data_IF_218515020791
#
_entry.id   IF_218515020791
#
_cell.length_a   1.000
_cell.length_b   1.000
_cell.length_c   1.000
_cell.angle_alpha   90.00
_cell.angle_beta   90.00
_cell.angle_gamma   90.00
#
_symmetry.space_group_name_H-M   'P 1'
#
loop_
_entity.id
_entity.type
_entity.pdbx_description
1 polymer ?
#
# COMPACT_ATOMS: atom_id res chain seq x y z
N UNK A 1 7.14 24.78 -28.45
CA UNK A 1 6.51 23.65 -28.17
C UNK A 1 7.84 22.43 -28.24
N UNK A 2 8.86 22.26 -27.25
CA UNK A 2 9.91 21.40 -27.15
C UNK A 2 9.33 19.96 -27.29
N UNK A 3 9.07 19.48 -28.13
CA UNK A 3 8.71 17.94 -28.57
C UNK A 3 10.36 17.06 -27.76
N UNK A 4 10.42 16.61 -26.31
CA UNK A 4 11.49 16.36 -25.79
C UNK A 4 11.33 14.61 -26.20
N UNK A 5 12.33 14.46 -27.36
CA UNK A 5 12.59 13.19 -27.94
C UNK A 5 13.02 12.40 -26.80
N UNK A 6 12.78 11.45 -26.91
CA UNK A 6 12.77 10.37 -25.67
C UNK A 6 14.46 9.88 -25.74
N UNK A 7 15.16 10.67 -25.29
CA UNK A 7 16.65 10.09 -25.28
C UNK A 7 17.04 9.65 -23.58
N UNK A 8 16.14 8.73 -23.45
CA UNK A 8 16.30 8.56 -21.46
C UNK A 8 15.80 7.24 -22.00
N UNK A 9 16.69 6.07 -22.43
CA UNK A 9 16.67 4.80 -22.53
C UNK A 9 17.50 4.06 -23.46
N UNK A 10 18.51 4.40 -23.35
CA UNK A 10 19.85 3.45 -24.24
C UNK A 10 21.17 3.86 -22.41
N UNK A 11 21.39 2.30 -22.85
CA UNK A 11 22.48 2.17 -21.85
C UNK A 11 23.73 2.70 -22.26
N UNK A 12 24.46 3.26 -21.16
CA UNK A 12 25.67 3.94 -21.61
C UNK A 12 26.65 3.06 -22.58
N UNK A 13 28.01 3.55 -23.17
CA UNK A 13 28.73 2.99 -23.73
C UNK A 13 29.59 2.31 -23.24
N UNK A 14 29.78 0.97 -22.92
CA UNK A 14 31.15 -0.04 -22.41
C UNK A 14 32.88 0.18 -23.01
N UNK A 15 32.76 0.64 -24.11
CA UNK A 15 33.85 1.28 -24.35
C UNK A 15 34.30 2.64 -24.10
N UNK A 16 35.88 2.36 -23.77
CA UNK A 16 36.73 3.88 -23.18
C UNK A 16 35.62 5.19 -23.95
N UNK A 17 35.67 6.10 -23.29
CA UNK A 17 35.36 7.33 -23.86
C UNK A 17 36.22 7.72 -25.15
N UNK A 18 36.04 7.71 -26.30
CA UNK A 18 36.64 8.51 -27.41
C UNK A 18 37.23 9.46 -26.82
N UNK A 19 38.27 9.98 -27.02
CA UNK A 19 38.92 11.01 -27.02
C UNK A 19 38.11 12.42 -27.57
N UNK A 20 37.96 13.35 -26.92
CA UNK A 20 37.06 14.26 -27.68
C UNK A 20 37.18 14.66 -29.24
N UNK A 21 38.49 14.85 -30.02
CA UNK A 21 39.07 14.97 -30.67
C UNK A 21 38.54 14.03 -31.92
N UNK A 22 38.77 12.93 -31.78
CA UNK A 22 38.49 11.21 -32.37
C UNK A 22 36.71 11.46 -32.62
N UNK A 23 35.55 11.87 -31.39
CA UNK A 23 34.47 12.57 -31.26
C UNK A 23 33.88 13.08 -32.68
N UNK A 24 35.04 14.77 -32.39
CA UNK A 24 34.35 15.38 -33.42
C UNK A 24 34.48 14.96 -35.01
N UNK A 25 35.83 14.40 -34.89
CA UNK A 25 35.73 14.08 -36.60
C UNK A 25 35.23 12.74 -37.24
N UNK A 26 34.45 12.03 -36.06
CA UNK A 26 33.84 11.00 -36.89
C UNK A 26 32.48 11.42 -37.31
N UNK A 27 31.39 10.84 -38.75
CA UNK A 27 30.96 10.72 -39.64
C UNK A 27 29.79 10.49 -38.19
N UNK A 28 28.83 11.37 -38.36
CA UNK A 28 27.22 11.31 -36.89
C UNK A 28 26.61 10.30 -37.01
N UNK A 29 26.90 8.97 -37.60
CA UNK A 29 25.81 8.08 -39.16
C UNK A 29 25.62 6.85 -38.58
N UNK A 30 27.00 6.47 -37.66
CA UNK A 30 27.43 4.78 -37.13
C UNK A 30 26.06 4.91 -35.64
N UNK A 31 25.02 5.20 -36.28
CA UNK A 31 23.42 4.95 -35.14
C UNK A 31 23.51 3.76 -35.25
N UNK A 32 23.64 2.72 -35.03
CA UNK A 32 23.08 1.39 -34.88
C UNK A 32 22.41 1.37 -33.67
N UNK A 33 21.10 0.67 -33.57
CA UNK A 33 20.07 0.43 -33.17
C UNK A 33 19.89 0.31 -31.07
N UNK A 34 20.25 1.32 -30.34
CA UNK A 34 20.84 1.24 -29.15
C UNK A 34 19.53 0.32 -28.20
N UNK A 35 18.30 0.40 -28.75
CA UNK A 35 17.05 -0.57 -28.10
C UNK A 35 17.21 -1.60 -28.32
N UNK A 36 17.73 -2.22 -29.71
CA UNK A 36 17.79 -3.50 -29.75
C UNK A 36 18.88 -4.22 -28.69
N UNK A 37 18.58 -4.80 -28.02
CA UNK A 37 19.73 -5.75 -26.85
C UNK A 37 19.78 -6.82 -27.92
N UNK A 38 19.47 -7.42 -28.70
CA UNK A 38 20.05 -8.45 -29.78
C UNK A 38 21.21 -7.28 -30.61
N UNK A 39 20.86 -6.32 -31.33
CA UNK A 39 21.64 -5.24 -32.13
C UNK A 39 23.05 -5.16 -31.31
N UNK A 40 22.54 -4.36 -29.89
CA UNK A 40 23.90 -4.06 -29.16
C UNK A 40 24.77 -5.22 -29.03
N UNK A 41 24.27 -6.47 -28.84
CA UNK A 41 25.88 -7.79 -28.40
C UNK A 41 25.90 -7.93 -29.32
N UNK A 42 25.62 -7.94 -31.13
CA UNK A 42 26.28 -8.01 -32.29
C UNK A 42 27.02 -6.85 -32.56
N UNK A 43 27.17 -5.65 -32.41
CA UNK A 43 27.82 -4.61 -32.10
C UNK A 43 28.78 -4.70 -31.29
N UNK A 44 28.84 -5.57 -30.10
CA UNK A 44 29.84 -5.43 -28.65
C UNK A 44 30.83 -6.18 -29.02
N UNK A 45 30.15 -7.75 -29.58
CA UNK A 45 31.29 -9.15 -30.04
C UNK A 45 31.62 -8.54 -31.27
N UNK A 46 30.89 -7.88 -32.28
CA UNK A 46 31.81 -7.63 -33.54
C UNK A 46 33.43 -6.49 -33.07
N UNK A 47 32.97 -5.32 -32.36
CA UNK A 47 34.19 -4.71 -32.48
C UNK A 47 35.05 -4.88 -31.05
N UNK A 48 34.75 -5.89 -29.89
CA UNK A 48 35.82 -6.15 -28.85
C UNK A 48 35.42 -7.52 -28.57
N UNK A 49 36.03 -8.72 -28.67
CA UNK A 49 36.39 -10.14 -28.15
C UNK A 49 36.14 -9.72 -26.53
N UNK A 50 35.09 -10.37 -25.86
CA UNK A 50 35.54 -10.44 -24.35
C UNK A 50 35.88 -10.76 -23.82
N UNK A 51 36.26 -10.17 -22.48
CA UNK A 51 37.49 -11.02 -21.27
C UNK A 51 37.14 -12.73 -21.15
N UNK A 52 38.57 -13.54 -21.32
CA UNK A 52 38.56 -14.57 -21.05
C UNK A 52 37.60 -15.40 -22.54
N UNK A 53 37.26 -15.24 -23.71
CA UNK A 53 36.69 -15.86 -24.89
C UNK A 53 38.24 -16.84 -25.71
N UNK A 54 38.42 -18.20 -25.16
CA UNK A 54 39.11 -18.97 -26.05
C UNK A 54 37.97 -19.75 -26.50
N UNK A 55 37.96 -19.55 -27.91
CA UNK A 55 37.06 -20.12 -28.89
C UNK A 55 37.53 -21.88 -28.70
N UNK A 56 38.31 -22.67 -28.62
CA UNK A 56 38.56 -23.41 -28.20
C UNK A 56 38.02 -24.29 -26.95
N UNK A 57 37.47 -23.75 -26.31
CA UNK A 57 36.57 -23.98 -24.82
C UNK A 57 35.85 -22.97 -24.36
N UNK A 58 34.56 -22.71 -25.35
CA UNK A 58 33.87 -21.41 -24.66
C UNK A 58 32.99 -21.76 -23.52
N UNK A 59 33.52 -20.90 -22.28
CA UNK A 59 32.82 -20.93 -21.49
C UNK A 59 31.49 -20.17 -21.28
N UNK A 60 30.62 -20.30 -20.84
CA UNK A 60 29.00 -19.67 -20.39
C UNK A 60 28.86 -18.79 -20.23
N UNK A 61 30.37 -18.41 -19.38
CA UNK A 61 30.10 -16.58 -19.13
C UNK A 61 31.01 -16.06 -19.82
N UNK A 62 32.05 -16.16 -20.46
CA UNK A 62 32.62 -15.50 -21.68
C UNK A 62 31.37 -15.35 -23.12
N UNK A 63 30.62 -16.18 -23.03
CA UNK A 63 29.75 -15.61 -24.06
C UNK A 63 28.52 -14.97 -23.29
N UNK A 64 28.33 -15.14 -21.98
CA UNK A 64 27.74 -14.41 -21.17
C UNK A 64 27.77 -12.92 -20.85
N UNK A 65 29.09 -12.47 -21.00
CA UNK A 65 29.27 -11.26 -20.74
C UNK A 65 28.66 -9.78 -20.91
N UNK A 66 28.78 -9.62 -22.43
CA UNK A 66 27.84 -8.59 -23.00
C UNK A 66 26.29 -8.43 -22.87
N UNK A 67 25.62 -9.41 -22.98
CA UNK A 67 24.45 -9.73 -22.25
C UNK A 67 23.93 -9.86 -20.70
N UNK A 68 24.74 -10.11 -19.79
CA UNK A 68 24.95 -9.64 -18.59
C UNK A 68 24.88 -8.10 -18.18
N UNK A 69 26.07 -7.66 -18.98
CA UNK A 69 26.57 -6.22 -18.57
C UNK A 69 25.38 -5.37 -18.97
N UNK A 70 24.95 -5.57 -20.42
CA UNK A 70 23.48 -4.98 -21.07
C UNK A 70 22.50 -5.24 -19.91
N UNK A 71 22.18 -6.18 -19.44
CA UNK A 71 21.08 -6.13 -18.52
C UNK A 71 21.29 -5.52 -16.84
N UNK A 72 22.58 -5.03 -16.57
CA UNK A 72 23.28 -4.66 -15.28
C UNK A 72 22.99 -3.22 -15.41
N UNK A 73 22.92 -2.66 -16.47
CA UNK A 73 22.72 -1.30 -17.04
C UNK A 73 21.54 -1.02 -16.92
N UNK A 74 20.72 -1.70 -17.65
CA UNK A 74 19.17 -1.84 -17.40
C UNK A 74 18.77 -1.70 -15.94
N UNK A 75 19.07 -2.81 -15.39
CA UNK A 75 18.79 -2.68 -13.72
C UNK A 75 19.40 -1.32 -13.51
N UNK A 76 20.71 -0.57 -13.37
CA UNK A 76 20.54 0.83 -13.09
C UNK A 76 19.67 2.01 -13.45
N UNK A 77 19.04 1.73 -14.55
CA UNK A 77 18.22 2.59 -14.91
C UNK A 77 16.86 2.30 -14.34
N UNK A 78 16.35 1.30 -14.11
CA UNK A 78 15.47 0.83 -13.39
C UNK A 78 15.38 1.36 -11.86
N UNK A 79 16.49 1.28 -11.25
CA UNK A 79 16.99 1.40 -9.79
C UNK A 79 16.96 3.16 -9.65
N UNK A 80 17.27 3.64 -10.80
CA UNK A 80 16.92 5.36 -10.77
C UNK A 80 15.53 5.53 -10.74
N UNK A 81 14.91 4.74 -11.47
CA UNK A 81 13.10 4.78 -11.90
C UNK A 81 12.23 4.26 -10.56
N UNK A 82 12.97 3.41 -9.52
CA UNK A 82 12.42 2.79 -8.41
C UNK A 82 12.67 4.19 -7.37
N UNK A 83 14.01 5.02 -7.64
CA UNK A 83 14.24 5.43 -6.27
C UNK A 83 13.19 6.84 -6.75
N UNK A 84 13.20 7.29 -7.77
CA UNK A 84 12.02 8.25 -8.47
C UNK A 84 10.47 8.37 -7.92
N UNK A 85 10.20 6.82 -8.29
CA UNK A 85 9.15 6.31 -7.90
C UNK A 85 8.61 6.49 -6.23
N UNK A 86 9.85 6.30 -5.55
CA UNK A 86 9.73 5.77 -4.01
C UNK A 86 9.67 7.13 -3.42
N UNK A 87 10.62 7.99 -3.91
CA UNK A 87 10.41 9.52 -3.61
C UNK A 87 9.00 9.94 -3.85
N UNK A 88 8.45 9.86 -5.32
CA UNK A 88 6.95 10.45 -5.79
C UNK A 88 6.17 10.30 -4.57
N UNK A 89 6.34 9.29 -4.20
CA UNK A 89 5.05 8.51 -3.16
C UNK A 89 5.57 9.37 -1.60
N UNK A 90 6.81 8.63 -1.56
CA UNK A 90 6.74 9.66 0.15
C UNK A 90 6.46 11.48 0.26
N UNK A 91 6.98 12.21 -0.83
CA UNK A 91 6.49 13.66 -1.20
C UNK A 91 4.96 13.45 -1.11
N UNK A 92 4.30 12.60 -1.84
CA UNK A 92 2.84 13.00 -2.10
C UNK A 92 1.39 13.30 -0.89
N UNK A 93 1.83 14.73 -1.37
CA UNK A 93 0.30 15.18 -0.72
C UNK A 93 -0.86 14.58 -0.22
N UNK A 94 -1.12 13.57 -1.14
CA UNK A 94 -2.30 12.66 -1.10
C UNK A 94 -2.49 11.72 -0.11
N UNK A 95 -1.00 11.52 -0.12
CA UNK A 95 -0.87 10.30 1.25
C UNK A 95 -1.21 10.83 2.39
N UNK A 96 -0.98 12.33 2.58
CA UNK A 96 -1.47 12.94 3.83
C UNK A 96 -2.98 13.56 4.09
N UNK A 97 -3.12 14.13 2.82
CA UNK A 97 -4.70 14.29 2.70
C UNK A 97 -5.51 13.05 2.96
N UNK A 98 -5.45 12.01 2.64
CA UNK A 98 -5.95 11.09 2.93
C UNK A 98 -7.39 10.46 1.92
N UNK A 99 -7.18 11.14 0.33
CA UNK A 99 -7.84 11.27 -0.16
C UNK A 99 -7.86 10.21 -1.59
N UNK A 100 -7.33 9.37 -1.88
CA UNK A 100 -6.78 8.05 -2.86
C UNK A 100 -6.67 7.06 -1.67
N UNK A 101 -7.08 6.30 -1.65
CA UNK A 101 -6.84 5.14 -0.39
C UNK A 101 -6.73 4.00 -1.08
N UNK A 102 -6.96 3.40 -2.49
CA UNK A 102 -7.06 1.75 -2.50
C UNK A 102 -5.89 1.85 -4.08
N UNK A 103 -6.34 2.74 -5.04
CA UNK A 103 -5.52 3.03 -5.92
C UNK A 103 -3.65 3.55 -5.52
N UNK A 104 -3.59 4.20 -4.57
CA UNK A 104 -2.08 4.54 -4.42
C UNK A 104 -1.62 3.01 -3.44
N UNK A 105 -2.35 2.74 -2.32
CA UNK A 105 -1.71 1.55 -1.56
C UNK A 105 -1.72 0.43 -2.67
N UNK A 106 -2.47 0.08 -3.73
CA UNK A 106 -2.48 -0.66 -4.54
C UNK A 106 -1.24 -0.78 -5.58
N UNK A 107 -1.11 0.84 -5.36
CA UNK A 107 0.36 0.86 -6.99
C UNK A 107 1.65 0.61 -6.05
N UNK A 108 1.73 1.26 -4.21
CA UNK A 108 2.47 0.98 -3.53
C UNK A 108 3.05 -0.69 -3.25
N UNK A 109 1.68 -1.61 -3.03
CA UNK A 109 2.17 -3.20 -2.76
C UNK A 109 2.60 -3.40 -4.23
N UNK A 110 2.30 -3.00 -5.61
CA UNK A 110 2.59 -3.53 -7.20
C UNK A 110 4.37 -3.63 -7.23
N UNK A 111 4.92 -1.87 -6.36
CA UNK A 111 6.06 -1.80 -6.67
C UNK A 111 7.20 -2.64 -5.41
N UNK A 112 6.27 -2.45 -4.57
CA UNK A 112 7.15 -3.63 -3.34
C UNK A 112 7.11 -5.00 -4.10
N UNK A 113 5.78 -5.60 -4.60
CA UNK A 113 6.39 -6.94 -4.81
C UNK A 113 7.21 -7.20 -6.53
N UNK A 114 7.18 -6.02 -7.10
CA UNK A 114 7.97 -5.77 -8.22
C UNK A 114 9.31 -5.94 -8.12
N UNK A 115 9.80 -5.32 -6.60
CA UNK A 115 11.73 -4.67 -6.12
C UNK A 115 11.63 -6.69 -5.49
N UNK A 116 10.74 -6.87 -5.07
CA UNK A 116 11.16 -8.31 -4.31
C UNK A 116 11.22 -9.30 -5.55
N UNK A 117 10.51 -9.39 -6.58
CA UNK A 117 11.09 -9.71 -7.63
C UNK A 117 12.33 -9.83 -7.97
N UNK A 118 12.63 -8.23 -8.44
CA UNK A 118 13.94 -8.25 -8.96
C UNK A 118 15.29 -8.55 -7.89
N UNK A 119 15.07 -7.97 -6.91
CA UNK A 119 16.22 -8.68 -6.07
C UNK A 119 16.07 -9.98 -5.92
N UNK A 120 15.08 -10.92 -6.12
CA UNK A 120 15.54 -12.74 -6.60
C UNK A 120 16.06 -12.85 -7.72
N UNK A 121 15.75 -11.88 -8.64
CA UNK A 121 16.75 -12.06 -9.89
C UNK A 121 17.85 -11.80 -10.16
N UNK A 122 18.37 -10.89 -9.50
CA UNK A 122 20.14 -10.55 -8.71
C UNK A 122 20.35 -11.25 -7.98
N UNK A 123 19.51 -11.90 -6.96
CA UNK A 123 20.44 -12.64 -6.50
C UNK A 123 20.35 -14.18 -6.76
N UNK A 124 19.82 -14.88 -7.87
CA UNK A 124 19.88 -15.79 -8.70
C UNK A 124 21.23 -15.61 -10.05
N UNK A 125 21.30 -14.43 -10.71
CA UNK A 125 22.22 -13.59 -11.45
C UNK A 125 23.68 -14.18 -10.46
N UNK A 126 23.92 -13.89 -9.56
CA UNK A 126 24.88 -13.75 -8.30
C UNK A 126 25.49 -15.19 -8.25
N UNK A 127 24.05 -15.66 -8.51
CA UNK A 127 24.75 -17.21 -7.94
C UNK A 127 25.04 -18.03 -8.39
N UNK A 128 24.43 -17.79 -10.00
CA UNK A 128 24.87 -18.09 -11.08
C UNK A 128 26.39 -17.70 -12.03
N UNK A 129 26.46 -16.59 -11.43
CA UNK A 129 28.10 -15.82 -11.70
C UNK A 129 29.37 -16.33 -10.65
N UNK A 130 28.76 -16.61 -9.58
CA UNK A 130 29.67 -17.11 -8.18
C UNK A 130 30.10 -18.61 -8.62
N UNK A 131 29.03 -19.42 -9.01
CA UNK A 131 29.67 -20.76 -9.55
C UNK A 131 30.10 -20.96 -10.52
N UNK A 132 30.12 -20.69 -11.68
CA UNK A 132 31.05 -20.70 -12.50
C UNK A 132 32.28 -19.68 -13.00
N UNK A 133 32.56 -18.83 -12.05
CA UNK A 133 34.09 -18.05 -11.64
C UNK A 133 35.13 -18.92 -11.47
N UNK A 134 35.93 -19.12 -13.09
CA UNK A 134 37.32 -20.46 -12.40
C UNK A 134 38.39 -19.03 -11.83
N UNK A 135 39.46 -19.96 -11.36
CA UNK A 135 40.61 -19.10 -10.36
C UNK A 135 41.69 -18.75 -12.14
N UNK A 136 41.27 -17.86 -12.74
CA UNK A 136 41.62 -17.60 -14.08
C UNK A 136 41.90 -15.81 -13.67
N UNK A 137 42.84 -15.39 -14.54
CA UNK A 137 43.05 -13.99 -15.13
C UNK A 137 41.54 -13.15 -15.23
N UNK A 138 40.41 -13.50 -15.64
CA UNK A 138 39.10 -13.18 -15.68
C UNK A 138 38.89 -12.88 -14.30
N UNK A 139 39.11 -13.75 -13.15
CA UNK A 139 38.12 -13.49 -12.04
C UNK A 139 38.47 -12.25 -11.43
N UNK A 140 38.97 -11.28 -11.68
CA UNK A 140 39.68 -9.90 -11.43
C UNK A 140 37.73 -8.87 -12.22
N UNK A 141 37.61 -9.71 -13.54
CA UNK A 141 36.40 -8.87 -13.96
C UNK A 141 35.20 -9.19 -13.34
N UNK A 142 35.20 -10.60 -13.29
CA UNK A 142 33.59 -11.52 -12.60
C UNK A 142 33.60 -10.42 -11.05
N UNK A 143 34.93 -10.51 -10.08
CA UNK A 143 34.55 -9.98 -9.42
C UNK A 143 34.32 -8.47 -9.31
N UNK A 144 34.56 -7.65 -10.27
CA UNK A 144 33.76 -6.68 -10.51
C UNK A 144 32.47 -6.09 -10.40
N UNK A 145 32.29 -7.13 -11.35
CA UNK A 145 30.87 -7.48 -11.88
C UNK A 145 29.78 -8.23 -10.63
N UNK A 146 30.65 -8.49 -10.06
CA UNK A 146 30.23 -9.32 -8.85
C UNK A 146 29.49 -8.29 -7.30
N UNK A 147 30.15 -7.18 -7.62
CA UNK A 147 30.40 -6.09 -6.94
C UNK A 147 29.44 -4.84 -6.90
N UNK A 148 29.71 -5.05 -8.56
CA UNK A 148 28.16 -4.12 -9.04
C UNK A 148 26.72 -4.79 -8.65
N UNK A 149 26.89 -6.24 -9.03
CA UNK A 149 25.23 -6.67 -9.04
C UNK A 149 25.34 -6.66 -6.93
N UNK A 150 26.06 -6.49 -6.42
CA UNK A 150 25.73 -6.67 -5.05
C UNK A 150 25.51 -5.33 -4.50
N UNK A 151 26.29 -4.09 -5.21
CA UNK A 151 25.96 -2.80 -4.81
C UNK A 151 24.21 -2.60 -5.54
N UNK A 152 23.59 -3.05 -6.39
CA UNK A 152 22.53 -2.51 -7.12
C UNK A 152 21.44 -3.50 -6.29
N UNK A 153 21.79 -5.02 -6.06
CA UNK A 153 20.78 -5.67 -4.79
C UNK A 153 20.68 -4.69 -3.10
N UNK A 154 21.49 -4.17 -2.74
CA UNK A 154 21.76 -3.78 -1.72
C UNK A 154 21.07 -2.38 -2.03
N UNK A 155 20.99 -1.69 -3.02
CA UNK A 155 20.32 -0.58 -3.31
C UNK A 155 18.88 -0.61 -3.37
N UNK A 156 18.60 -1.98 -4.13
CA UNK A 156 17.17 -2.40 -4.38
C UNK A 156 16.19 -2.63 -2.50
N UNK A 157 17.41 -3.49 -1.86
CA UNK A 157 17.16 -3.54 -0.55
C UNK A 157 16.26 -2.33 0.50
N UNK A 158 17.07 -1.22 0.21
CA UNK A 158 17.11 0.14 0.51
C UNK A 158 15.64 0.80 0.48
N UNK A 159 15.56 0.56 -0.92
CA UNK A 159 14.07 1.16 -1.54
C UNK A 159 12.85 0.07 -1.24
N UNK A 160 13.41 -0.91 -1.42
CA UNK A 160 12.24 -2.13 -0.45
C UNK A 160 11.60 -1.96 1.20
N UNK A 161 12.72 -1.48 1.85
CA UNK A 161 12.55 -1.22 3.26
C UNK A 161 11.33 0.05 3.09
N UNK A 162 11.78 1.04 2.52
CA UNK A 162 11.56 2.47 2.46
C UNK A 162 10.36 2.89 2.05
N UNK A 163 9.94 1.47 1.06
CA UNK A 163 8.44 0.99 0.43
C UNK A 163 7.56 0.60 1.58
N UNK A 164 8.22 -0.52 2.12
CA UNK A 164 7.64 -0.94 3.25
C UNK A 164 6.81 -0.45 4.55
N UNK A 165 7.49 0.45 4.46
CA UNK A 165 7.48 1.42 5.81
C UNK A 165 6.10 2.46 5.46
N UNK A 166 6.43 2.78 4.02
CA UNK A 166 5.46 3.71 3.30
C UNK A 166 3.74 2.98 3.45
N UNK A 167 4.18 1.72 2.80
CA UNK A 167 2.77 0.70 3.38
C UNK A 167 2.18 0.48 4.35
N UNK A 168 3.20 0.51 5.61
CA UNK A 168 3.04 0.31 6.49
C UNK A 168 2.14 1.52 7.21
N UNK A 169 2.69 2.62 7.06
CA UNK A 169 1.89 4.34 7.37
C UNK A 169 0.88 4.19 6.95
N UNK A 170 0.79 4.03 5.54
CA UNK A 170 -0.61 4.27 4.62
C UNK A 170 -1.37 3.00 5.42
N UNK A 171 -1.27 2.07 5.09
CA UNK A 171 -2.13 0.94 5.87
C UNK A 171 -2.91 2.15 7.63
N UNK A 172 -2.09 2.37 8.12
CA UNK A 172 -2.34 2.90 9.59
C UNK A 172 -3.47 4.68 9.67
N UNK A 173 -2.91 4.74 8.57
CA UNK A 173 -3.61 6.06 8.42
C UNK A 173 -5.12 5.59 7.63
N UNK A 174 -5.13 4.72 6.93
CA UNK A 174 -6.62 4.38 6.06
C UNK A 174 -7.33 3.92 7.74
N UNK A 175 -6.86 2.83 8.43
CA UNK A 175 -7.76 2.19 9.35
C UNK A 175 -8.30 3.55 10.14
N UNK A 176 -7.47 4.18 10.83
CA UNK A 176 -7.57 5.59 10.78
C UNK A 176 -8.29 6.32 10.54
N UNK A 177 -8.82 6.16 9.45
CA UNK A 177 -9.66 7.04 8.41
C UNK A 177 -11.30 6.45 8.20
N UNK A 178 -10.71 5.42 8.28
CA UNK A 178 -12.34 4.61 8.30
C UNK A 178 -13.12 4.35 9.75
N UNK A 179 -12.18 4.25 10.48
CA UNK A 179 -12.34 4.21 12.10
C UNK A 179 -13.44 5.62 12.51
N UNK A 180 -12.40 6.97 11.62
CA UNK A 180 -13.16 8.06 12.09
C UNK A 180 -14.51 8.15 11.38
N UNK A 181 -14.63 8.12 10.14
CA UNK A 181 -15.71 7.77 8.94
C UNK A 181 -17.27 6.71 9.52
N UNK A 182 -16.47 5.93 10.02
CA UNK A 182 -17.45 4.50 10.87
C UNK A 182 -18.14 5.44 12.24
N UNK A 183 -17.54 6.39 12.64
CA UNK A 183 -17.59 6.76 14.19
C UNK A 183 -19.15 7.69 13.64
N UNK A 184 -18.73 8.84 12.78
CA UNK A 184 -19.42 9.81 12.27
C UNK A 184 -20.27 8.87 11.44
N UNK A 185 -20.77 7.99 10.83
CA UNK A 185 -21.59 7.05 10.08
C UNK A 185 -22.53 6.77 11.31
N UNK A 186 -22.30 6.29 12.48
CA UNK A 186 -22.75 5.54 13.95
C UNK A 186 -23.42 6.98 14.78
N UNK A 187 -22.45 8.29 15.03
CA UNK A 187 -23.31 9.20 15.23
C UNK A 187 -24.57 9.54 14.22
N UNK A 188 -24.46 9.80 13.10
CA UNK A 188 -25.54 9.95 12.06
C UNK A 188 -26.52 9.41 12.42
N UNK A 189 -26.46 7.99 12.25
CA UNK A 189 -27.18 6.67 12.62
C UNK A 189 -28.14 6.83 14.24
N UNK A 190 -27.35 7.09 14.95
CA UNK A 190 -27.74 7.43 16.35
C UNK A 190 -28.90 8.45 16.19
N UNK A 191 -28.36 9.76 15.55
CA UNK A 191 -29.16 10.96 15.75
C UNK A 191 -30.53 10.49 14.82
N UNK A 192 -30.82 9.51 13.94
CA UNK A 192 -31.74 9.34 12.95
C UNK A 192 -32.59 8.02 13.59
N UNK A 193 -31.99 7.06 14.45
CA UNK A 193 -32.51 6.24 15.46
C UNK A 193 -33.56 6.89 16.35
N UNK A 194 -32.89 7.99 16.99
CA UNK A 194 -33.33 9.00 18.42
C UNK A 194 -34.32 9.83 17.49
N UNK A 195 -34.40 10.41 16.41
CA UNK A 195 -35.51 11.03 15.97
C UNK A 195 -36.54 9.87 15.55
N UNK A 196 -36.88 8.78 14.74
CA UNK A 196 -37.43 7.61 14.40
C UNK A 196 -38.60 7.26 16.00
N UNK A 197 -37.77 7.12 17.08
CA UNK A 197 -37.98 6.29 18.35
C UNK A 197 -39.23 7.81 19.11
N UNK A 198 -38.95 9.01 18.43
CA UNK A 198 -39.51 10.13 19.30
C UNK A 198 -40.91 10.44 18.55
N UNK A 199 -40.62 10.27 17.26
CA UNK A 199 -41.73 10.79 16.16
C UNK A 199 -42.84 10.03 15.89
N UNK A 200 -42.53 8.00 16.11
CA UNK A 200 -43.18 6.65 15.96
C UNK A 200 -44.51 6.96 16.60
N UNK A 201 -43.69 6.85 18.40
CA UNK A 201 -45.04 7.43 19.58
C UNK A 201 -46.21 8.51 19.58
N UNK A 202 -45.64 9.45 19.08
CA UNK A 202 -46.15 10.75 19.22
C UNK A 202 -46.93 10.55 17.50
N UNK A 203 -46.92 10.12 16.54
CA UNK A 203 -47.50 10.05 15.64
C UNK A 203 -48.84 9.05 15.62
N UNK A 204 -48.49 7.87 16.38
CA UNK A 204 -49.63 6.76 17.19
C UNK A 204 -50.54 7.71 17.86
N UNK A 205 -50.02 8.75 18.80
CA UNK A 205 -50.83 9.31 19.77
C UNK A 205 -51.98 10.43 19.11
N UNK A 206 -51.17 10.93 18.06
CA UNK A 206 -52.41 12.10 17.31
C UNK A 206 -52.77 11.53 16.57
N UNK A 207 -52.37 10.18 15.89
CA UNK A 207 -53.36 9.59 14.89
C UNK A 207 -54.81 8.78 15.66
N UNK A 208 -54.45 8.64 16.96
CA UNK A 208 -55.52 7.76 18.05
C UNK A 208 -56.48 8.60 18.17
N UNK A 209 -56.03 10.12 18.49
CA UNK A 209 -57.09 11.12 19.13
C UNK A 209 -57.33 11.95 18.04
N UNK A 210 -57.17 12.07 17.00
CA UNK A 210 -57.47 12.58 15.72
C UNK A 210 -58.95 11.82 15.44
N UNK A 211 -59.21 10.68 15.61
CA UNK A 211 -60.53 10.14 15.34
C UNK A 211 -61.58 10.18 15.84
N UNK A 212 -61.50 10.73 17.07
CA UNK A 212 -62.17 10.82 17.89
C UNK A 212 -62.57 12.75 18.22
N UNK A 213 -64.06 12.82 17.54
CA UNK A 213 -64.52 14.29 17.45
C UNK A 213 -64.89 14.87 19.43
N UNK A 214 -64.82 14.46 20.03
CA UNK A 214 -64.38 14.50 21.52
C UNK A 214 -63.14 15.20 22.09
N UNK A 215 -61.99 14.89 21.58
CA UNK A 215 -61.01 15.32 22.28
C UNK A 215 -60.73 16.59 20.67
N UNK A 216 -61.39 16.73 19.62
CA UNK A 216 -60.74 18.53 19.18
C UNK A 216 -60.50 19.55 19.82
N UNK A 217 -59.30 20.45 19.08
CA UNK A 217 -59.60 21.68 20.14
C UNK A 217 -61.07 22.67 20.07
N UNK A 218 -61.55 23.01 21.08
CA UNK A 218 -62.38 23.72 21.86
C UNK A 218 -63.53 22.72 21.72
N UNK A 219 -63.17 21.75 22.43
CA UNK A 219 -64.24 20.39 23.19
C UNK A 219 -63.76 20.07 24.65
N UNK A 220 -64.20 19.83 25.71
CA UNK A 220 -64.01 19.96 26.71
C UNK A 220 -63.49 18.91 27.60
N UNK A 221 -62.75 18.27 26.71
CA UNK A 221 -61.83 16.96 26.84
C UNK A 221 -60.56 17.35 26.01
N UNK A 222 -60.30 18.83 25.73
CA UNK A 222 -58.94 18.40 25.05
C UNK A 222 -57.87 18.67 26.03
N UNK A 223 -57.83 18.78 26.93
CA UNK A 223 -56.91 18.66 27.71
C UNK A 223 -55.93 17.15 28.22
N UNK A 224 -57.24 15.93 28.27
CA UNK A 224 -56.87 15.28 28.08
C UNK A 224 -56.12 14.23 27.09
N UNK A 225 -55.64 15.37 25.91
CA UNK A 225 -54.53 14.79 25.16
C UNK A 225 -53.44 15.20 25.53
N UNK A 226 -52.85 16.30 26.17
CA UNK A 226 -51.85 16.70 26.95
C UNK A 226 -51.56 15.73 27.89
N UNK A 227 -52.32 15.26 28.83
CA UNK A 227 -52.71 14.43 29.55
C UNK A 227 -51.80 13.09 29.40
N UNK A 228 -52.01 12.62 28.39
CA UNK A 228 -51.65 11.51 28.06
C UNK A 228 -50.12 11.82 26.79
N UNK A 229 -50.16 12.38 26.23
CA UNK A 229 -48.78 12.86 25.02
C UNK A 229 -47.90 13.09 26.09
N UNK A 230 -47.58 13.98 27.41
CA UNK A 230 -46.48 14.26 28.12
C UNK A 230 -46.05 12.98 28.66
N UNK A 231 -46.42 12.25 29.43
CA UNK A 231 -46.29 11.03 29.62
C UNK A 231 -45.86 9.86 28.63
N UNK A 232 -46.49 9.76 27.67
CA UNK A 232 -45.82 8.98 26.80
C UNK A 232 -44.67 9.37 26.01
N UNK A 233 -44.12 10.61 25.90
CA UNK A 233 -42.89 11.46 25.69
C UNK A 233 -42.37 11.27 26.69
N UNK A 234 -42.56 11.58 28.06
CA UNK A 234 -41.52 11.23 29.04
C UNK A 234 -40.96 9.47 29.17
N UNK A 235 -42.35 8.61 28.96
CA UNK A 235 -42.00 7.30 29.07
C UNK A 235 -40.35 7.29 27.99
N UNK A 236 -40.96 7.83 26.77
CA UNK A 236 -40.61 7.55 25.37
C UNK A 236 -38.21 7.86 25.37
N UNK A 237 -38.67 9.30 25.83
CA UNK A 237 -37.64 10.01 26.69
C UNK A 237 -36.60 9.25 27.69
N UNK A 238 -37.12 8.54 28.79
CA UNK A 238 -36.77 8.09 29.67
C UNK A 238 -36.23 6.78 28.87
N UNK A 239 -36.88 5.51 28.31
CA UNK A 239 -36.24 4.72 27.42
C UNK A 239 -34.71 5.07 26.39
N UNK A 240 -34.67 6.17 26.10
CA UNK A 240 -33.78 6.41 25.24
C UNK A 240 -32.47 7.01 26.28
N UNK A 241 -32.76 7.65 27.08
CA UNK A 241 -31.54 8.44 27.65
C UNK A 241 -31.04 7.19 28.47
N UNK A 242 -31.71 5.92 29.24
CA UNK A 242 -31.10 4.95 29.86
C UNK A 242 -30.02 4.30 29.10
N UNK A 243 -29.00 4.36 29.34
CA UNK A 243 -27.75 3.95 29.10
C UNK A 243 -27.80 2.78 28.89
N UNK A 244 -28.26 1.32 27.67
CA UNK A 244 -28.27 0.49 27.46
C UNK A 244 -27.12 -0.19 27.90
N UNK A 245 -25.68 0.30 27.85
CA UNK A 245 -24.78 -0.29 28.66
C UNK A 245 -24.44 -0.15 29.71
N UNK A 246 -24.81 0.73 30.62
CA UNK A 246 -24.60 0.77 32.29
C UNK A 246 -25.95 -0.84 32.90
N UNK A 247 -26.86 -0.59 31.83
CA UNK A 247 -27.70 -1.78 32.51
C UNK A 247 -27.43 -3.12 32.57
N UNK A 248 -26.99 -3.21 30.95
CA UNK A 248 -26.02 -4.93 30.89
C UNK A 248 -25.02 -5.02 32.01
N UNK A 249 -24.03 -4.16 32.19
CA UNK A 249 -22.60 -4.35 32.32
C UNK A 249 -23.32 -4.27 34.41
N UNK A 250 -24.26 -3.75 34.77
CA UNK A 250 -24.73 -3.89 36.63
C UNK A 250 -25.92 -5.17 36.09
N UNK A 251 -26.38 -5.66 35.34
CA UNK A 251 -27.11 -7.02 35.16
C UNK A 251 -25.75 -8.45 35.05
N UNK A 252 -24.63 -8.18 34.44
CA UNK A 252 -23.69 -8.84 34.67
C UNK A 252 -23.46 -8.98 36.05
N UNK A 253 -22.91 -7.79 36.71
CA UNK A 253 -22.23 -7.70 37.88
C UNK A 253 -22.87 -8.80 39.13
N UNK A 254 -24.24 -8.11 38.95
CA UNK A 254 -25.65 -8.44 39.37
C UNK A 254 -25.70 -10.62 39.70
N UNK A 255 -25.64 -10.56 38.40
CA UNK A 255 -25.80 -12.27 38.40
C UNK A 255 -24.64 -12.99 38.74
N UNK A 256 -23.10 -12.09 39.06
CA UNK A 256 -22.05 -12.86 39.04
C UNK A 256 -21.98 -12.92 40.37
N UNK A 257 -22.42 -12.11 41.64
CA UNK A 257 -22.52 -11.80 42.43
C UNK A 257 -23.54 -12.75 42.84
N UNK A 258 -25.00 -13.15 42.69
CA UNK A 258 -25.56 -14.01 43.40
C UNK A 258 -24.70 -15.21 43.08
N UNK A 259 -24.37 -15.66 41.84
CA UNK A 259 -23.83 -17.14 41.69
C UNK A 259 -23.18 -17.56 43.13
N UNK A 260 -21.69 -16.53 43.21
CA UNK A 260 -20.91 -16.41 44.03
C UNK A 260 -20.76 -16.68 45.60
N UNK A 261 -22.29 -16.15 45.60
CA UNK A 261 -23.20 -16.38 47.29
C UNK A 261 -23.60 -17.82 46.94
N UNK A 262 -23.79 -18.27 45.93
CA UNK A 262 -24.84 -19.88 46.15
C UNK A 262 -23.54 -20.69 46.32
N UNK A 263 -22.64 -20.47 45.43
CA UNK A 263 -21.01 -21.58 46.08
C UNK A 263 -20.86 -21.57 47.47
N UNK A 264 -21.28 -20.60 47.97
CA UNK A 264 -20.40 -20.43 49.45
C UNK A 264 -21.75 -21.29 50.69
N UNK A 265 -22.85 -21.44 50.16
CA UNK A 265 -24.13 -21.71 50.90
C UNK A 265 -23.96 -23.39 50.56
N UNK A 266 -23.03 -24.13 49.81
CA UNK A 266 -23.12 -25.59 49.63
C UNK A 266 -21.37 -25.94 49.76
N UNK A 267 -20.77 -25.05 50.36
CA UNK A 267 -19.46 -25.64 50.82
C UNK A 267 -18.78 -25.69 52.14
N UNK A 268 -19.90 -25.80 53.29
CA UNK A 268 -19.82 -26.51 54.58
C UNK A 268 -19.68 -27.85 54.73
N UNK A 269 -19.16 -28.48 54.52
CA UNK A 269 -19.04 -30.04 54.77
C UNK A 269 -19.47 -30.51 56.34
N UNK A 270 -20.40 -31.19 57.20
CA UNK A 270 -20.43 -31.72 58.12
C UNK A 270 -19.55 -33.13 57.87
#
# INVERSE_FOLDING_TARGET
MYQASISHGSFEDFRAPEPYSTFKRSPSGDTWNKASMMESIIHYLQACPPPGLDLTSPSVLSIGYYPIYITLSEWNIYNFLISRCSKHYQYSDQLKAGRLHDEVLLDLQLWKRRNRNSHRKLNILRDVISSHILPSDDAAVWNAVLNDVNYLRDQLHDYSQSLEQMVMVATSLIQLLDSRRSILEAINTKRLTFLALVFLPFAWVLSLFSMSDGYSPGHDLFWVYFATALPVLAVVLLLSALPYGKIAIAAKSYKARVRNHGMRVLGEPV
#
